data_IF_021683200049
#
_entry.id   IF_021683200049
#
_cell.length_a   1.000
_cell.length_b   1.000
_cell.length_c   1.000
_cell.angle_alpha   90.00
_cell.angle_beta   90.00
_cell.angle_gamma   90.00
#
_symmetry.space_group_name_H-M   'P 1'
#
loop_
_entity.id
_entity.type
_entity.pdbx_description
1 polymer ?
#
# COMPACT_ATOMS: atom_id res chain seq x y z
N UNK A 1 -20.25 35.73 -47.68
CA UNK A 1 -19.66 34.64 -48.38
C UNK A 1 -18.65 33.65 -47.42
N UNK A 2 -18.86 33.12 -46.49
CA UNK A 2 -19.29 31.72 -46.05
C UNK A 2 -18.87 30.74 -47.05
N UNK A 3 -17.73 30.23 -46.44
CA UNK A 3 -17.29 28.62 -46.66
C UNK A 3 -17.22 28.16 -45.55
N UNK A 4 -17.88 27.53 -44.51
CA UNK A 4 -17.68 26.82 -44.00
C UNK A 4 -17.89 25.57 -44.48
N UNK A 5 -16.61 24.62 -44.18
CA UNK A 5 -16.44 23.34 -44.52
C UNK A 5 -15.42 22.49 -44.47
N UNK A 6 -15.30 21.64 -44.00
CA UNK A 6 -14.62 20.81 -43.51
C UNK A 6 -13.58 20.36 -41.93
N UNK A 7 -14.70 20.17 -41.27
CA UNK A 7 -14.62 19.49 -39.58
C UNK A 7 -14.13 17.39 -39.77
N UNK A 8 -13.00 17.53 -40.25
CA UNK A 8 -12.22 16.52 -40.92
C UNK A 8 -12.01 15.74 -39.23
N UNK A 9 -12.95 14.39 -38.40
CA UNK A 9 -12.29 13.80 -37.73
C UNK A 9 -11.11 13.03 -38.14
N UNK A 10 -10.39 13.11 -37.56
CA UNK A 10 -8.61 12.23 -37.61
C UNK A 10 -7.94 12.15 -36.61
N UNK A 11 -8.36 11.30 -35.85
CA UNK A 11 -7.85 10.22 -34.70
C UNK A 11 -6.16 10.71 -34.93
N UNK A 12 -6.29 11.45 -33.32
CA UNK A 12 -5.11 11.64 -32.50
C UNK A 12 -5.09 10.43 -32.06
N UNK A 13 -4.77 9.31 -31.94
CA UNK A 13 -5.10 7.81 -31.37
C UNK A 13 -3.54 8.42 -30.06
N UNK A 14 -4.16 8.46 -28.79
CA UNK A 14 -3.12 8.83 -28.03
C UNK A 14 -2.82 7.09 -27.54
N UNK A 15 -1.53 6.72 -28.05
CA UNK A 15 -0.67 5.74 -27.61
C UNK A 15 -0.63 5.22 -26.80
N UNK A 16 -1.05 3.44 -26.59
CA UNK A 16 -0.76 2.66 -25.45
C UNK A 16 0.91 2.82 -25.27
N UNK A 17 0.87 4.01 -24.23
CA UNK A 17 2.36 4.33 -23.55
C UNK A 17 2.71 4.74 -22.35
N UNK A 18 1.36 5.68 -21.83
CA UNK A 18 1.51 5.60 -20.42
C UNK A 18 1.19 4.75 -19.43
N UNK A 19 1.78 3.75 -19.34
CA UNK A 19 2.63 2.59 -18.74
C UNK A 19 1.81 3.75 -17.02
N UNK A 20 0.62 3.57 -16.55
CA UNK A 20 0.58 3.95 -14.92
C UNK A 20 1.14 3.80 -14.30
N UNK A 21 2.06 4.84 -14.00
CA UNK A 21 2.83 4.70 -12.93
C UNK A 21 2.61 3.74 -12.03
N UNK A 22 3.22 2.62 -12.12
CA UNK A 22 3.43 1.29 -11.32
C UNK A 22 3.58 1.81 -9.99
N UNK A 23 2.95 1.72 -9.03
CA UNK A 23 3.01 2.17 -7.59
C UNK A 23 4.23 1.22 -7.52
N UNK A 24 5.83 1.08 -7.41
CA UNK A 24 6.41 0.48 -7.32
C UNK A 24 6.11 -0.43 -5.95
N UNK A 25 6.16 -1.76 -6.18
CA UNK A 25 5.42 -2.66 -4.71
C UNK A 25 6.76 -2.19 -4.34
N UNK A 26 7.93 -1.81 -4.21
CA UNK A 26 8.85 -1.89 -3.23
C UNK A 26 8.68 -0.40 -2.09
N UNK A 27 8.40 0.76 -2.66
CA UNK A 27 7.92 1.83 -2.12
C UNK A 27 6.61 1.80 -1.30
N UNK A 28 5.49 0.63 -2.24
CA UNK A 28 4.26 0.39 -1.38
C UNK A 28 4.86 -0.39 -0.17
N UNK A 29 5.72 -1.76 -0.47
CA UNK A 29 6.18 -1.94 1.01
C UNK A 29 6.43 -1.50 2.16
N UNK A 30 7.49 -0.35 1.83
CA UNK A 30 8.25 0.13 3.15
C UNK A 30 6.79 1.11 3.83
N UNK A 31 6.09 1.56 3.02
CA UNK A 31 4.88 2.54 3.87
C UNK A 31 4.26 2.00 4.42
N UNK A 32 3.84 0.46 3.85
CA UNK A 32 3.53 -0.21 5.05
C UNK A 32 4.30 -0.93 5.72
N UNK A 33 4.87 -0.62 5.65
CA UNK A 33 6.24 -1.25 7.09
C UNK A 33 6.23 -0.38 8.14
N UNK A 34 6.42 1.00 7.73
CA UNK A 34 6.53 2.25 8.65
C UNK A 34 5.14 2.61 9.32
N UNK A 35 3.91 2.37 8.74
CA UNK A 35 2.40 2.00 9.24
C UNK A 35 2.42 1.05 10.34
N UNK A 36 3.27 0.21 10.05
CA UNK A 36 2.89 -1.67 11.05
C UNK A 36 3.73 -0.69 11.98
N UNK A 37 4.91 -0.11 11.81
CA UNK A 37 5.44 0.33 12.98
C UNK A 37 4.95 1.47 13.69
N UNK A 38 4.40 2.61 13.48
CA UNK A 38 3.24 3.02 13.76
C UNK A 38 2.46 2.88 14.39
N UNK A 39 1.70 1.71 14.03
CA UNK A 39 0.61 1.11 14.78
C UNK A 39 1.00 0.40 15.88
N UNK A 40 2.00 -0.54 15.79
CA UNK A 40 2.15 -1.09 17.06
C UNK A 40 2.90 0.18 18.02
N UNK A 41 3.38 1.33 18.20
CA UNK A 41 3.65 2.26 18.57
C UNK A 41 2.60 2.97 19.95
N UNK A 42 1.73 3.00 19.15
CA UNK A 42 0.15 3.57 18.89
C UNK A 42 -1.03 2.63 20.40
N UNK A 43 -0.49 1.09 20.01
CA UNK A 43 -1.29 0.52 20.73
C UNK A 43 0.00 -0.18 22.29
N UNK A 44 1.06 -0.23 22.00
CA UNK A 44 1.81 0.32 22.77
C UNK A 44 1.83 1.36 23.76
N UNK A 45 1.38 2.44 23.47
CA UNK A 45 1.48 3.70 24.18
C UNK A 45 -0.28 3.08 24.84
N UNK A 46 -1.34 2.98 24.36
CA UNK A 46 -2.34 2.76 24.83
C UNK A 46 -2.46 1.41 25.78
N UNK A 47 -1.73 0.54 26.15
CA UNK A 47 -1.62 -0.32 26.43
C UNK A 47 -1.10 0.41 28.32
N UNK A 48 -0.12 0.66 27.97
CA UNK A 48 0.69 1.84 28.89
C UNK A 48 -0.32 2.57 29.64
N UNK A 49 -0.97 3.74 28.86
CA UNK A 49 -2.06 4.35 29.53
C UNK A 49 -3.25 3.80 30.48
N UNK A 50 -3.58 2.44 29.50
CA UNK A 50 -4.68 1.71 30.28
C UNK A 50 -3.64 0.73 31.78
N UNK A 51 -2.74 0.54 31.64
CA UNK A 51 -1.71 -0.12 32.59
C UNK A 51 -1.82 1.04 34.07
N UNK A 52 -1.65 2.60 33.48
CA UNK A 52 -1.29 3.61 34.34
C UNK A 52 -2.66 3.63 35.19
N UNK A 53 -3.70 3.25 34.87
CA UNK A 53 -5.33 3.37 35.73
C UNK A 53 -5.71 4.79 35.00
N UNK A 54 -5.39 5.44 33.66
CA UNK A 54 -5.38 6.68 33.12
C UNK A 54 -6.68 6.01 32.26
N UNK A 55 -7.78 5.67 32.64
CA UNK A 55 -9.54 5.43 31.56
C UNK A 55 -9.00 4.93 30.52
N UNK A 56 -8.29 4.03 30.56
CA UNK A 56 -7.93 3.32 28.70
C UNK A 56 -9.01 2.71 28.38
N UNK A 57 -9.80 2.66 27.64
CA UNK A 57 -11.13 1.96 27.52
C UNK A 57 -10.01 0.76 26.67
N UNK A 58 -9.94 -0.64 27.21
CA UNK A 58 -9.61 -1.78 27.36
C UNK A 58 -9.91 -2.25 25.58
N UNK A 59 -11.58 -1.94 25.73
CA UNK A 59 -11.83 -2.89 24.69
C UNK A 59 -11.68 -1.98 22.80
N UNK A 60 -10.65 -0.57 23.30
CA UNK A 60 -9.86 0.12 22.54
C UNK A 60 -8.41 -0.76 22.19
N UNK A 61 -8.18 -0.75 23.23
CA UNK A 61 -6.46 -1.73 23.34
C UNK A 61 -6.30 -3.27 22.46
N UNK A 62 -7.49 -3.75 22.68
CA UNK A 62 -8.01 -5.12 22.24
C UNK A 62 -7.82 -4.99 20.88
N UNK A 63 -9.03 -3.70 20.47
CA UNK A 63 -9.07 -3.80 19.03
C UNK A 63 -7.69 -3.31 18.21
N UNK A 64 -7.84 -2.29 18.62
CA UNK A 64 -5.72 -2.11 17.91
C UNK A 64 -4.84 -2.71 18.12
N UNK A 65 -4.87 -3.93 19.25
CA UNK A 65 -3.68 -4.91 18.94
C UNK A 65 -4.17 -5.90 17.78
N UNK A 66 -4.89 -6.28 17.90
CA UNK A 66 -5.59 -7.06 16.95
C UNK A 66 -5.61 -6.38 15.76
N UNK A 67 -5.75 -5.42 14.99
CA UNK A 67 -5.64 -4.90 13.74
C UNK A 67 -4.43 -4.65 13.55
N UNK A 68 -3.30 -4.24 14.56
CA UNK A 68 -1.73 -4.68 13.78
C UNK A 68 -1.18 -5.99 13.88
N UNK A 69 -1.81 -6.81 14.61
CA UNK A 69 -1.33 -8.17 14.41
C UNK A 69 -2.18 -8.67 13.01
N UNK A 70 -2.80 -8.21 12.44
CA UNK A 70 -4.34 -8.62 10.79
C UNK A 70 -3.11 -7.59 10.11
N UNK A 71 -2.39 -7.38 10.50
CA UNK A 71 -1.37 -5.82 9.19
C UNK A 71 -0.52 -6.47 8.78
N UNK A 72 0.75 -7.31 10.37
CA UNK A 72 1.64 -7.86 10.16
C UNK A 72 1.75 -9.02 9.12
N UNK A 73 0.62 -10.29 9.55
CA UNK A 73 -0.04 -10.88 8.69
C UNK A 73 0.32 -10.64 7.29
N UNK A 74 -0.84 -9.84 6.81
CA UNK A 74 -0.78 -8.84 5.64
C UNK A 74 0.65 -8.89 4.89
N UNK A 75 1.73 -8.38 6.25
CA UNK A 75 3.00 -7.83 5.50
C UNK A 75 3.08 -8.73 4.90
N UNK A 76 3.60 -9.95 6.08
CA UNK A 76 4.22 -11.11 5.81
C UNK A 76 3.99 -11.64 4.53
N UNK A 77 2.66 -11.77 4.22
CA UNK A 77 2.14 -12.71 2.35
C UNK A 77 2.86 -11.65 1.52
N UNK A 78 2.72 -10.21 1.36
CA UNK A 78 3.33 -8.98 0.57
C UNK A 78 4.84 -9.54 0.67
N UNK A 79 5.56 -9.78 1.82
CA UNK A 79 7.02 -10.13 1.85
C UNK A 79 7.11 -11.42 0.78
N UNK A 80 7.00 -12.80 1.34
CA UNK A 80 6.91 -13.59 0.38
C UNK A 80 6.73 -13.27 -1.21
N UNK A 81 5.65 -12.87 -1.33
CA UNK A 81 5.20 -12.31 -3.02
C UNK A 81 6.89 -11.42 -3.73
N UNK A 82 6.98 -10.74 -2.57
CA UNK A 82 8.38 -9.43 -3.03
C UNK A 82 9.35 -10.53 -3.56
N UNK A 83 9.77 -11.29 -2.39
CA UNK A 83 10.92 -12.24 -2.88
C UNK A 83 10.44 -13.37 -3.91
N UNK A 84 9.29 -13.58 -3.96
CA UNK A 84 8.83 -14.54 -5.50
C UNK A 84 9.00 -14.51 -6.27
N UNK A 85 8.64 -12.87 -6.50
CA UNK A 85 8.79 -12.19 -7.41
C UNK A 85 10.32 -11.18 -7.93
N UNK A 86 10.97 -11.55 -6.98
CA UNK A 86 12.62 -11.41 -7.17
C UNK A 86 13.28 -12.81 -7.27
N UNK A 87 12.90 -13.92 -7.27
CA UNK A 87 13.30 -15.21 -7.68
C UNK A 87 12.95 -15.55 -9.32
N UNK A 88 12.00 -14.92 -9.65
CA UNK A 88 11.54 -15.36 -10.68
C UNK A 88 11.99 -14.43 -12.08
N UNK A 89 12.07 -13.27 -11.59
CA UNK A 89 13.07 -12.48 -12.52
C UNK A 89 14.57 -12.79 -12.72
N UNK A 90 15.66 -13.42 -11.96
CA UNK A 90 16.22 -14.23 -11.87
C UNK A 90 16.66 -15.44 -12.39
N UNK A 91 15.17 -15.81 -12.37
CA UNK A 91 15.36 -17.48 -13.75
C UNK A 91 14.99 -17.03 -15.07
N UNK A 92 14.83 -16.13 -14.96
CA UNK A 92 14.14 -15.27 -16.35
C UNK A 92 15.97 -14.92 -17.39
N UNK A 93 17.02 -14.57 -16.45
CA UNK A 93 17.85 -14.00 -17.01
C UNK A 93 19.03 -14.82 -16.93
N UNK A 94 19.07 -15.99 -16.59
CA UNK A 94 19.66 -17.38 -16.93
C UNK A 94 19.58 -18.26 -17.96
#
# INVERSE_FOLDING_TARGET
MESVAGVTGGAAVAGPGAVRQGMAPAGGFERALARLEQSEHRAAGLLSRMASGEGGNLHRVMLEMEAVRMQFELLMQVRNRLLDAYQEVMRMQV
#
